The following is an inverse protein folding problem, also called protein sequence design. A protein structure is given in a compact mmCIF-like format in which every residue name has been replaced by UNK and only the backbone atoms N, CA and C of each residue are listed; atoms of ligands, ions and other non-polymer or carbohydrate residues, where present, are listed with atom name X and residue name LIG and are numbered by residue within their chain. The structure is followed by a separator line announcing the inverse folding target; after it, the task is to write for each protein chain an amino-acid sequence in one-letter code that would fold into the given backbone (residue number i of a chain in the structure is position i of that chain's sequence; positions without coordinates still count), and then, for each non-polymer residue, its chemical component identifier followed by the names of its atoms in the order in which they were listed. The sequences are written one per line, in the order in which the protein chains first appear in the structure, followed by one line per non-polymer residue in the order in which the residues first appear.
data_IF_233887626400
#
_entry.id   IF_233887626400
#
_cell.length_a   1.000
_cell.length_b   1.000
_cell.length_c   1.000
_cell.angle_alpha   90.00
_cell.angle_beta   90.00
_cell.angle_gamma   90.00
#
_symmetry.space_group_name_H-M   'P 1'
#
loop_
_entity.id
_entity.type
_entity.pdbx_description
1 polymer ?
#
# COMPACT_ATOMS: atom_id res chain seq x y z
N UNK A 1 12.15 21.40 9.97
CA UNK A 1 13.29 21.38 11.60
C UNK A 1 14.65 21.20 10.58
N UNK A 2 15.77 21.81 11.33
CA UNK A 2 16.93 21.98 10.67
C UNK A 2 18.11 21.96 11.88
N UNK A 3 18.73 20.61 11.42
CA UNK A 3 19.80 20.24 11.97
C UNK A 3 20.94 20.11 11.61
N UNK A 4 22.30 20.59 12.21
CA UNK A 4 23.14 20.79 11.43
C UNK A 4 23.63 21.27 10.22
N UNK A 5 23.07 22.69 10.08
CA UNK A 5 22.49 23.04 8.55
C UNK A 5 21.74 21.97 7.63
N UNK A 6 21.34 20.78 7.88
CA UNK A 6 20.86 19.95 7.06
C UNK A 6 19.30 20.32 7.23
N UNK A 7 18.33 20.81 6.08
CA UNK A 7 16.99 20.63 6.25
C UNK A 7 16.46 19.44 6.19
N UNK A 8 15.57 18.67 7.09
CA UNK A 8 15.11 17.61 7.84
C UNK A 8 13.97 18.00 6.90
N UNK A 9 13.71 16.80 6.45
CA UNK A 9 12.46 16.63 5.67
C UNK A 9 11.40 15.18 6.10
N UNK A 10 10.22 15.49 6.46
CA UNK A 10 9.17 14.24 6.34
C UNK A 10 9.02 13.08 5.81
N UNK A 11 9.94 11.74 5.74
CA UNK A 11 9.68 10.84 5.38
C UNK A 11 8.27 10.35 4.53
N UNK A 12 7.76 10.67 5.25
CA UNK A 12 5.84 10.57 4.79
C UNK A 12 5.41 11.93 3.35
N UNK A 13 5.92 12.93 3.48
CA UNK A 13 5.93 13.20 1.87
C UNK A 13 6.46 12.69 0.54
N UNK A 14 5.36 13.12 -0.46
CA UNK A 14 5.25 12.00 -1.70
C UNK A 14 6.17 12.66 -2.43
N UNK A 15 7.00 13.76 -2.44
CA UNK A 15 7.76 14.76 -2.98
C UNK A 15 9.34 14.39 -2.95
N UNK A 16 9.98 13.46 -1.98
CA UNK A 16 11.45 13.63 -1.67
C UNK A 16 11.79 12.43 -2.97
N UNK A 17 12.91 13.38 -3.46
CA UNK A 17 13.46 13.04 -4.62
C UNK A 17 14.63 12.13 -4.26
N UNK A 18 14.27 10.94 -3.80
CA UNK A 18 15.87 10.39 -3.27
C UNK A 18 16.27 9.38 -4.38
N UNK A 19 17.46 9.46 -4.15
CA UNK A 19 18.00 8.22 -5.43
C UNK A 19 17.68 6.88 -5.07
N UNK A 20 17.56 6.23 -6.39
CA UNK A 20 17.24 4.56 -5.93
C UNK A 20 17.91 4.00 -5.09
N UNK A 21 16.90 3.40 -4.08
CA UNK A 21 17.72 2.63 -3.18
C UNK A 21 18.42 1.45 -3.88
N UNK A 22 19.88 0.76 -3.02
CA UNK A 22 20.55 -0.04 -3.51
C UNK A 22 19.41 -1.17 -3.96
N UNK A 23 19.89 -2.11 -4.34
CA UNK A 23 18.67 -3.22 -4.87
C UNK A 23 19.53 -4.19 -3.79
N UNK A 24 18.36 -4.09 -2.53
CA UNK A 24 18.49 -4.90 -2.10
C UNK A 24 18.46 -7.11 -2.61
N UNK A 25 18.83 -8.08 -2.28
CA UNK A 25 18.29 -8.80 -2.82
C UNK A 25 17.30 -9.13 -3.28
N UNK A 26 16.10 -8.21 -4.05
CA UNK A 26 14.72 -8.40 -4.33
C UNK A 26 14.70 -9.33 -5.61
N UNK A 27 14.08 -9.97 -5.94
CA UNK A 27 13.96 -10.95 -7.16
C UNK A 27 13.44 -10.16 -8.44
N UNK A 28 13.81 -10.22 -9.53
CA UNK A 28 13.85 -9.98 -11.24
C UNK A 28 12.28 -9.17 -10.72
N UNK A 29 12.25 -7.56 -10.98
CA UNK A 29 11.32 -6.85 -11.28
C UNK A 29 10.10 -7.18 -12.09
N UNK A 30 8.40 -6.90 -11.78
CA UNK A 30 7.79 -7.34 -12.72
C UNK A 30 8.36 -6.68 -14.24
N UNK A 31 7.42 -6.70 -15.53
CA UNK A 31 7.73 -6.12 -16.72
C UNK A 31 6.56 -4.58 -16.22
N UNK A 32 7.09 -3.61 -17.57
CA UNK A 32 5.82 -2.69 -17.28
C UNK A 32 4.68 -3.01 -18.11
N UNK A 33 4.09 -4.25 -18.60
CA UNK A 33 3.09 -4.52 -18.76
C UNK A 33 2.17 -5.03 -18.09
N UNK A 34 3.13 -5.69 -16.97
CA UNK A 34 2.29 -6.51 -15.69
C UNK A 34 1.97 -5.90 -14.77
N UNK A 35 3.12 -4.48 -14.24
CA UNK A 35 2.97 -3.93 -13.51
C UNK A 35 1.05 -3.04 -13.61
N UNK A 36 1.51 -2.42 -14.68
CA UNK A 36 0.66 -1.70 -15.24
C UNK A 36 -0.71 -2.04 -14.79
N UNK A 37 -0.94 -3.59 -15.87
CA UNK A 37 -2.19 -4.13 -15.58
C UNK A 37 -2.62 -4.65 -13.82
N UNK A 38 -1.53 -5.17 -12.94
CA UNK A 38 -1.52 -4.78 -11.45
C UNK A 38 -2.10 -3.39 -11.00
N UNK A 39 -1.53 -2.61 -10.84
CA UNK A 39 -2.25 -1.37 -10.86
C UNK A 39 -3.56 -0.74 -10.90
N UNK A 40 -4.05 -0.95 -12.54
CA UNK A 40 -5.11 -0.85 -13.18
C UNK A 40 -5.94 -1.60 -12.53
N UNK A 41 -5.94 -2.64 -11.77
CA UNK A 41 -6.61 -3.91 -10.70
C UNK A 41 -6.97 -2.99 -9.87
N UNK A 42 -5.69 -2.79 -8.76
CA UNK A 42 -5.82 -2.17 -7.82
C UNK A 42 -6.93 -0.64 -8.08
N UNK A 43 -6.71 0.29 -8.58
CA UNK A 43 -7.63 1.41 -9.01
C UNK A 43 -9.04 1.08 -8.98
N UNK A 44 -9.44 -0.31 -10.03
CA UNK A 44 -10.94 -1.06 -9.77
C UNK A 44 -11.16 -1.54 -8.93
N UNK A 45 -10.43 -1.90 -8.00
CA UNK A 45 -11.04 -2.48 -6.52
C UNK A 45 -10.68 -1.61 -5.46
N UNK A 46 -9.81 -0.61 -5.62
CA UNK A 46 -10.24 0.34 -4.56
C UNK A 46 -10.81 1.55 -4.41
N UNK A 47 -10.89 2.03 -5.78
CA UNK A 47 -11.94 2.62 -6.48
C UNK A 47 -11.41 4.19 -5.90
N UNK A 48 -12.39 4.80 -4.90
CA UNK A 48 -12.84 6.27 -4.81
C UNK A 48 -11.79 6.27 -3.02
N UNK A 49 -11.51 4.97 -2.63
CA UNK A 49 -10.70 4.86 -1.83
C UNK A 49 -9.27 5.63 -1.08
N UNK A 50 -8.42 5.77 -2.84
CA UNK A 50 -7.28 5.96 -2.44
C UNK A 50 -7.35 7.35 -4.30
N UNK A 51 -6.49 8.80 -3.91
CA UNK A 51 -6.18 9.18 -4.92
C UNK A 51 -5.84 8.81 -6.02
N UNK A 52 -5.17 7.77 -5.92
CA UNK A 52 -4.23 7.36 -6.96
C UNK A 52 -3.66 5.67 -6.41
N UNK A 53 -3.04 5.23 -7.77
CA UNK A 53 -2.34 3.67 -7.36
C UNK A 53 -1.12 3.62 -8.45
N UNK A 54 0.27 4.16 -7.74
CA UNK A 54 1.42 3.96 -8.56
C UNK A 54 2.58 3.09 -8.21
N UNK A 55 3.82 3.25 -9.31
CA UNK A 55 4.93 2.14 -8.43
C UNK A 55 5.19 2.58 -7.64
N UNK A 56 6.02 2.37 -6.78
CA UNK A 56 7.22 2.93 -6.03
C UNK A 56 8.13 2.72 -6.43
N UNK A 57 9.11 3.79 -5.87
CA UNK A 57 10.60 3.99 -6.35
C UNK A 57 11.39 3.74 -5.03
N UNK A 58 10.76 3.36 -3.59
CA UNK A 58 11.11 3.68 -2.61
C UNK A 58 11.50 2.12 -1.78
N UNK A 59 10.34 1.11 -1.87
CA UNK A 59 9.96 0.40 -1.33
C UNK A 59 11.34 -0.56 -1.63
N UNK A 60 11.60 -1.12 -0.22
CA UNK A 60 12.52 -2.32 -0.39
C UNK A 60 12.12 -3.53 -0.12
N UNK A 61 11.51 -3.50 1.26
CA UNK A 61 11.09 -4.84 2.19
C UNK A 61 9.11 -4.75 1.79
N UNK A 62 8.53 -3.65 2.11
CA UNK A 62 7.26 -4.21 1.99
C UNK A 62 6.41 -3.90 0.45
N UNK A 63 5.20 -5.01 0.46
CA UNK A 63 4.88 -4.73 -0.75
C UNK A 63 4.03 -3.55 -1.01
N UNK A 64 3.44 -2.82 -0.45
CA UNK A 64 2.44 -1.27 -0.29
C UNK A 64 2.85 -0.47 0.48
N UNK A 65 2.58 0.58 0.24
CA UNK A 65 2.24 1.81 1.76
C UNK A 65 1.66 2.70 0.75
N UNK A 66 1.27 3.57 1.81
CA UNK A 66 0.07 4.67 1.30
C UNK A 66 1.31 6.09 1.95
N UNK A 67 0.67 7.04 1.19
CA UNK A 67 1.71 8.61 1.14
C UNK A 67 0.68 9.26 0.74
N UNK A 68 0.69 10.48 1.43
CA UNK A 68 -0.33 11.41 1.18
C UNK A 68 0.21 12.32 -0.18
N UNK A 69 -1.01 12.82 -1.38
CA UNK A 69 -0.98 13.12 -2.19
C UNK A 69 -0.53 14.45 -2.13
N UNK A 70 -1.02 14.99 -1.26
CA UNK A 70 -0.19 16.21 -0.89
C UNK A 70 0.26 16.85 0.22
N UNK A 71 0.87 18.34 0.63
CA UNK A 71 0.79 18.79 1.55
C UNK A 71 -0.23 19.29 2.77
N UNK A 72 -0.92 18.05 3.01
CA UNK A 72 -2.29 18.32 3.81
C UNK A 72 -1.70 17.50 5.30
N UNK A 73 -2.15 17.61 6.12
CA UNK A 73 -2.02 17.68 7.19
C UNK A 73 -1.72 16.15 7.72
N UNK A 74 -0.27 15.87 8.17
CA UNK A 74 0.29 14.11 7.96
C UNK A 74 -0.69 13.46 9.22
N UNK A 75 -0.46 11.98 8.88
CA UNK A 75 -1.01 10.93 10.07
C UNK A 75 -1.38 11.13 11.37
N UNK A 76 -0.43 11.68 12.05
CA UNK A 76 -0.61 12.02 13.38
C UNK A 76 -1.47 13.52 13.84
N UNK A 77 -1.92 14.14 12.84
CA UNK A 77 -3.26 15.19 12.88
C UNK A 77 -4.73 14.53 12.61
N UNK A 78 -4.58 13.61 11.55
CA UNK A 78 -5.64 12.50 11.59
C UNK A 78 -5.52 11.84 12.78
N UNK A 79 -4.33 10.99 13.51
CA UNK A 79 -5.25 10.43 14.48
C UNK A 79 -5.56 11.69 15.92
N UNK A 80 -5.37 12.96 15.94
CA UNK A 80 -5.52 13.83 17.04
C UNK A 80 -6.78 14.21 16.64
N UNK A 81 -7.12 14.25 15.52
CA UNK A 81 -8.73 14.57 15.29
C UNK A 81 -9.71 14.04 15.32
N UNK A 82 -9.57 12.19 15.32
CA UNK A 82 -9.82 10.92 15.67
C UNK A 82 -10.09 10.63 17.31
N UNK A 83 -9.34 10.98 17.99
CA UNK A 83 -9.58 11.06 19.50
C UNK A 83 -10.29 12.45 19.77
N UNK A 84 -10.13 13.34 19.03
CA UNK A 84 -11.48 14.31 19.64
C UNK A 84 -12.91 14.20 19.30
N UNK A 85 -13.32 13.45 18.59
CA UNK A 85 -14.10 12.99 17.72
C UNK A 85 -14.80 13.94 16.80
N UNK A 86 -13.45 14.95 16.22
CA UNK A 86 -14.49 15.89 15.39
C UNK A 86 -14.44 15.50 13.71
N UNK A 87 -15.61 15.72 13.01
CA UNK A 87 -15.37 15.27 12.23
C UNK A 87 -14.68 15.61 10.50
N UNK A 88 -13.49 14.74 10.60
CA UNK A 88 -12.66 15.45 9.02
C UNK A 88 -12.89 14.02 8.16
N UNK A 89 -13.38 14.84 7.04
CA UNK A 89 -12.46 14.57 5.78
C UNK A 89 -11.08 13.52 5.69
N UNK A 90 -11.00 12.26 5.86
CA UNK A 90 -9.39 11.82 5.56
C UNK A 90 -9.44 12.19 4.14
N UNK A 91 -8.22 12.75 3.90
CA UNK A 91 -7.56 12.81 2.71
C UNK A 91 -7.26 11.72 1.88
N UNK A 92 -7.60 11.48 0.65
CA UNK A 92 -7.51 10.31 0.43
C UNK A 92 -6.05 10.30 0.12
N UNK A 93 -5.48 9.19 -0.02
CA UNK A 93 -4.08 8.80 -0.02
C UNK A 93 -3.27 8.14 -0.95
N UNK A 94 -2.29 8.24 -1.17
CA UNK A 94 -1.86 7.22 -3.29
C UNK A 94 -0.95 5.75 -2.18
N UNK A 95 -1.79 5.01 -3.07
CA UNK A 95 -1.06 3.27 -2.92
C UNK A 95 0.31 3.43 -3.76
N UNK A 96 1.32 3.20 -2.90
CA UNK A 96 2.48 2.71 -3.75
C UNK A 96 2.68 1.50 -3.81
N UNK A 97 3.00 1.09 -5.26
CA UNK A 97 3.23 -0.80 -5.49
C UNK A 97 4.78 -1.11 -5.47
N UNK A 98 5.26 -2.18 -4.90
CA UNK A 98 6.71 -2.63 -4.72
C UNK A 98 6.85 -3.82 -6.15
N UNK A 99 7.01 -3.46 -7.37
CA UNK A 99 7.21 -4.32 -8.18
C UNK A 99 8.21 -5.31 -8.26
N UNK A 100 9.09 -5.60 -7.26
CA UNK A 100 10.05 -6.57 -6.66
C UNK A 100 9.45 -7.53 -5.90
N UNK A 101 8.35 -7.07 -5.11
CA UNK A 101 8.04 -7.87 -3.61
C UNK A 101 7.74 -8.69 -4.72
N UNK A 102 7.91 -10.16 -3.50
CA UNK A 102 7.68 -11.46 -4.33
C UNK A 102 5.82 -11.79 -4.26
N UNK A 103 4.97 -11.09 -3.15
CA UNK A 103 3.78 -10.96 -3.28
C UNK A 103 2.92 -9.92 -4.17
N UNK A 104 3.50 -9.22 -4.91
CA UNK A 104 3.07 -8.74 -5.63
C UNK A 104 3.47 -9.67 -7.33
N UNK A 105 4.83 -9.67 -7.64
CA UNK A 105 5.36 -10.63 -8.79
C UNK A 105 4.26 -12.13 -8.78
N UNK A 106 3.42 -12.97 -7.52
CA UNK A 106 2.96 -13.86 -7.41
C UNK A 106 1.26 -13.51 -7.72
N UNK A 107 0.82 -12.33 -7.54
CA UNK A 107 -0.15 -11.87 -7.66
C UNK A 107 -0.56 -11.06 -9.04
N UNK A 108 0.38 -11.07 -10.17
CA UNK A 108 0.67 -10.74 -11.94
C UNK A 108 -0.07 -11.93 -12.11
N UNK A 109 0.66 -12.87 -11.64
CA UNK A 109 0.28 -14.61 -12.10
C UNK A 109 -0.97 -15.36 -11.68
N UNK A 110 -1.64 -14.66 -10.88
CA UNK A 110 -3.24 -14.63 -10.16
C UNK A 110 -3.85 -15.46 -11.39
N UNK A 111 -4.75 -16.00 -11.85
CA UNK A 111 -5.68 -16.21 -12.82
C UNK A 111 -6.92 -16.24 -12.15
N UNK A 112 -7.24 -16.37 -10.80
CA UNK A 112 -8.34 -16.27 -9.71
C UNK A 112 -8.89 -14.65 -9.67
N UNK A 113 -9.35 -14.25 -9.93
CA UNK A 113 -9.89 -12.88 -9.99
C UNK A 113 -10.22 -12.03 -9.02
N UNK A 114 -10.81 -13.08 -8.04
CA UNK A 114 -11.43 -13.02 -6.74
C UNK A 114 -10.53 -12.87 -5.59
N UNK A 115 -9.65 -14.07 -5.74
CA UNK A 115 -8.24 -13.84 -4.82
C UNK A 115 -7.85 -12.82 -4.97
N UNK A 116 -7.12 -12.43 -6.23
CA UNK A 116 -6.38 -11.53 -6.99
C UNK A 116 -7.00 -10.08 -5.77
N UNK A 117 -8.49 -9.88 -6.10
CA UNK A 117 -9.32 -8.43 -5.52
C UNK A 117 -8.98 -8.81 -4.28
N UNK A 118 -9.20 -9.70 -3.44
CA UNK A 118 -8.95 -9.91 -1.94
C UNK A 118 -7.89 -9.44 -1.40
N UNK A 119 -6.85 -10.03 -2.26
CA UNK A 119 -5.16 -10.00 -1.47
C UNK A 119 -4.72 -7.94 -2.29
N UNK A 120 -5.36 -7.72 -2.81
CA UNK A 120 -5.52 -6.48 -3.29
C UNK A 120 -5.94 -5.11 -2.20
N UNK A 121 -7.63 -5.88 -1.45
CA UNK A 121 -8.14 -5.29 -0.56
C UNK A 121 -7.07 -5.61 0.76
N UNK A 122 -6.89 -6.99 1.17
CA UNK A 122 -5.90 -6.75 2.59
C UNK A 122 -4.72 -6.25 2.38
N UNK A 123 -4.24 -5.81 1.35
CA UNK A 123 -2.98 -4.91 1.11
C UNK A 123 -2.95 -3.72 1.70
N UNK A 124 -4.10 -2.65 0.94
CA UNK A 124 -4.97 -1.94 1.34
C UNK A 124 -5.27 -1.31 2.85
N UNK A 125 -6.06 -2.41 3.12
CA UNK A 125 -6.27 -1.97 4.70
C UNK A 125 -5.01 -2.70 5.14
N UNK A 126 -4.59 -3.53 5.31
CA UNK A 126 -2.84 -3.51 6.11
C UNK A 126 -2.34 -2.52 6.13
N UNK A 127 -1.98 -1.56 4.72
CA UNK A 127 -1.76 -0.33 4.95
C UNK A 127 -1.79 0.40 5.83
N UNK A 128 -3.29 0.94 5.84
CA UNK A 128 -4.00 1.80 6.75
C UNK A 128 -3.87 1.34 8.01
N UNK A 129 -3.53 -0.06 8.47
CA UNK A 129 -3.22 -0.24 9.80
C UNK A 129 -2.09 -0.03 10.19
N UNK A 130 -1.09 -0.09 9.72
CA UNK A 130 0.50 0.14 9.77
C UNK A 130 0.39 1.80 9.89
N UNK A 131 -0.69 2.48 9.21
CA UNK A 131 -0.33 3.57 9.48
C UNK A 131 -1.20 4.34 10.10
N UNK A 132 -2.04 3.09 11.14
CA UNK A 132 -2.70 3.48 12.55
C UNK A 132 -3.79 4.56 12.23
N UNK A 133 -4.93 4.47 10.75
CA UNK A 133 -5.38 4.66 10.46
C UNK A 133 -6.98 3.83 10.29
N UNK A 134 -6.75 2.54 10.01
CA UNK A 134 -7.95 2.12 9.59
C UNK A 134 -9.20 1.82 10.88
N UNK A 135 -10.50 1.98 10.46
CA UNK A 135 -11.43 2.36 11.30
C UNK A 135 -11.83 1.33 12.10
N UNK A 136 -11.87 0.15 11.85
CA UNK A 136 -12.17 -0.90 12.35
C UNK A 136 -11.25 -2.06 12.04
N UNK A 137 -10.13 -2.55 12.25
CA UNK A 137 -9.55 -3.66 12.52
C UNK A 137 -10.51 -5.14 12.28
N UNK A 138 -11.06 -5.06 13.02
CA UNK A 138 -11.81 -6.51 13.31
C UNK A 138 -13.12 -6.87 11.79
N UNK A 139 -12.84 -5.70 10.93
CA UNK A 139 -13.47 -5.87 9.59
C UNK A 139 -12.53 -6.73 8.58
N UNK A 140 -11.71 -6.94 9.08
CA UNK A 140 -10.41 -7.40 8.32
C UNK A 140 -10.51 -9.19 8.18
N UNK A 141 -10.94 -9.53 9.50
CA UNK A 141 -10.68 -10.81 10.18
C UNK A 141 -10.86 -12.01 9.00
N UNK A 142 -12.42 -12.04 8.32
CA UNK A 142 -13.11 -12.50 7.85
C UNK A 142 -12.62 -12.50 6.25
N UNK A 143 -11.82 -11.93 5.42
CA UNK A 143 -10.98 -11.64 4.42
C UNK A 143 -9.56 -12.59 4.84
N UNK A 144 -9.10 -12.57 5.57
CA UNK A 144 -7.78 -12.99 6.38
C UNK A 144 -7.87 -14.41 6.66
N UNK A 145 -9.31 -14.68 6.85
CA UNK A 145 -9.47 -16.37 6.82
C UNK A 145 -9.51 -16.85 5.30
N UNK A 146 -10.39 -16.26 4.76
CA UNK A 146 -10.30 -16.60 3.16
C UNK A 146 -9.13 -16.54 2.57
N UNK A 147 -8.20 -15.90 2.74
CA UNK A 147 -6.51 -16.03 2.25
C UNK A 147 -6.38 -16.91 2.98
N UNK A 148 -6.43 -17.53 3.98
CA UNK A 148 -5.48 -18.69 4.59
C UNK A 148 -6.27 -19.81 4.47
N UNK A 149 -7.54 -19.75 4.17
CA UNK A 149 -7.69 -21.06 3.57
C UNK A 149 -7.45 -21.06 1.60
N UNK A 150 -7.46 -20.18 1.18
CA UNK A 150 -6.68 -20.33 -0.26
C UNK A 150 -5.36 -21.05 -0.32
N UNK A 151 -4.74 -20.11 1.10
CA UNK A 151 -3.16 -20.76 0.75
C UNK A 151 -2.81 -21.67 1.30
N UNK A 152 -4.22 -22.23 2.50
CA UNK A 152 -4.01 -23.98 2.81
C UNK A 152 -3.90 -24.80 1.66
N UNK A 153 -4.49 -24.72 0.66
CA UNK A 153 -5.63 -25.15 -0.03
C UNK A 153 -4.94 -26.04 -0.89
N UNK A 154 -4.86 -27.07 -0.66
CA UNK A 154 -3.29 -28.70 -1.16
C UNK A 154 -4.15 -28.41 -2.61
N UNK A 155 -2.93 -27.88 -3.76
CA UNK A 155 -3.34 -28.70 -5.14
C UNK A 155 -3.25 -30.38 -5.08
N UNK A 156 -4.29 -30.56 -5.15
CA UNK A 156 -4.77 -31.68 -5.98
C UNK A 156 -4.23 -31.82 -7.28
N UNK A 157 -3.00 -32.65 -7.29
CA UNK A 157 -2.49 -33.05 -8.46
C UNK A 157 -3.48 -34.25 -9.69
#
# INVERSE_FOLDING_TARGET
TEFDGVNLRNGADAELDLPDAPAAEQGEALNDDAIGTLISRFKAVLNDRVSDVRESKLLTESPVRLVTADKGMGADMERVYRMLDKPFEAQKRILEVNRRHPLIRNMADLTDTVLLDDVAEQLYESAMLLEGIHPNPADMVPRIEALMEAATRRETK
#
